data_IF_751922745550
#
_entry.id   IF_751922745550
#
_cell.length_a   1.000
_cell.length_b   1.000
_cell.length_c   1.000
_cell.angle_alpha   90.00
_cell.angle_beta   90.00
_cell.angle_gamma   90.00
#
_symmetry.space_group_name_H-M   'P 1'
#
loop_
_entity.id
_entity.type
_entity.pdbx_description
1 polymer ?
#
# COMPACT_ATOMS: atom_id res chain seq x y z
N UNK A 1 -7.31 8.98 1.14
CA UNK A 1 -5.90 8.87 0.44
C UNK A 1 -4.68 8.72 1.32
N UNK A 2 -3.65 7.96 1.17
CA UNK A 2 -2.69 7.39 2.46
C UNK A 2 -1.91 8.66 1.86
N UNK A 3 -1.57 8.87 0.97
CA UNK A 3 -0.62 10.24 0.52
C UNK A 3 -1.49 11.38 1.05
N UNK A 4 -0.70 12.35 1.92
CA UNK A 4 -1.37 13.03 2.89
C UNK A 4 -0.35 14.25 2.40
N UNK A 5 0.45 14.43 1.46
CA UNK A 5 1.12 15.73 0.39
C UNK A 5 0.27 15.94 -0.50
N UNK A 6 -0.77 15.69 -0.87
CA UNK A 6 -1.82 15.99 -2.17
C UNK A 6 -3.00 15.61 -1.03
N UNK A 7 -3.74 16.82 -0.82
CA UNK A 7 -5.04 16.82 -0.70
C UNK A 7 -6.01 17.41 -1.32
N UNK A 8 -7.53 17.00 -0.86
CA UNK A 8 -8.31 17.94 -2.05
C UNK A 8 -8.34 17.58 -3.45
N UNK A 9 -7.50 16.09 -3.76
CA UNK A 9 -7.84 15.51 -5.03
C UNK A 9 -8.93 14.60 -5.23
N UNK A 10 -9.15 14.70 -6.40
CA UNK A 10 -10.54 13.67 -6.93
C UNK A 10 -9.95 12.31 -7.25
N UNK A 11 -10.45 11.44 -7.54
CA UNK A 11 -10.44 10.25 -7.51
C UNK A 11 -9.02 9.05 -7.43
N UNK A 12 -8.71 9.52 -5.95
CA UNK A 12 -7.70 8.83 -5.23
C UNK A 12 -8.01 7.52 -5.46
N UNK A 13 -7.26 6.38 -6.11
CA UNK A 13 -7.00 5.12 -6.50
C UNK A 13 -7.51 4.41 -5.37
N UNK A 14 -6.46 4.67 -4.47
CA UNK A 14 -6.45 3.90 -3.36
C UNK A 14 -8.48 4.03 -2.61
N UNK A 15 -8.02 5.26 -2.11
CA UNK A 15 -9.77 5.60 -1.84
C UNK A 15 -11.02 4.99 -2.68
N UNK A 16 -10.60 4.79 -4.38
CA UNK A 16 -11.62 4.44 -3.96
C UNK A 16 -12.17 2.91 -4.37
N UNK A 17 -10.86 2.27 -4.39
CA UNK A 17 -11.01 0.90 -4.50
C UNK A 17 -11.67 0.12 -2.76
N UNK A 18 -11.30 0.89 -2.06
CA UNK A 18 -11.86 0.73 -0.98
C UNK A 18 -13.34 1.53 -0.79
N UNK A 19 -13.78 2.24 -1.21
CA UNK A 19 -15.34 2.06 -1.18
C UNK A 19 -15.85 1.29 -2.35
N UNK A 20 -15.49 0.49 -3.46
CA UNK A 20 -15.48 -0.10 -3.96
C UNK A 20 -15.75 -1.56 -3.37
N UNK A 21 -15.01 -2.41 -2.65
CA UNK A 21 -14.87 -3.23 -1.70
C UNK A 21 -15.99 -2.77 -0.57
N UNK A 22 -15.83 -2.02 0.10
CA UNK A 22 -17.15 -1.78 0.99
C UNK A 22 -18.58 -2.24 0.38
N UNK A 23 -18.99 -1.26 -0.66
CA UNK A 23 -19.93 -1.56 -1.07
C UNK A 23 -20.54 -2.86 -1.61
N UNK A 24 -19.37 -3.84 -2.81
CA UNK A 24 -19.31 -4.86 -3.17
C UNK A 24 -19.64 -5.68 -1.67
N UNK A 25 -18.85 -5.35 -0.83
CA UNK A 25 -19.35 -6.45 0.63
C UNK A 25 -20.69 -6.45 1.28
N UNK A 26 -21.14 -5.28 1.16
CA UNK A 26 -22.35 -4.82 1.55
C UNK A 26 -23.69 -5.10 0.44
N UNK A 27 -23.45 -5.20 -0.50
CA UNK A 27 -24.36 -6.21 -1.58
C UNK A 27 -23.92 -7.70 -1.02
N UNK A 28 -22.80 -7.61 -1.29
CA UNK A 28 -22.49 -9.68 -0.90
C UNK A 28 -23.55 -10.03 0.74
N UNK A 29 -23.24 -9.25 1.56
CA UNK A 29 -23.78 -9.85 2.75
C UNK A 29 -25.27 -9.82 2.65
N UNK A 30 -25.60 -8.26 2.42
CA UNK A 30 -27.34 -8.42 1.82
C UNK A 30 -27.67 -9.45 1.30
N UNK A 31 -27.58 -9.91 0.12
CA UNK A 31 -27.61 -11.26 -0.65
C UNK A 31 -27.61 -12.11 0.25
N UNK A 32 -26.44 -12.96 1.49
CA UNK A 32 -26.61 -13.83 1.86
C UNK A 32 -27.51 -13.83 3.26
N UNK A 33 -28.00 -12.92 3.77
CA UNK A 33 -29.39 -12.57 4.79
C UNK A 33 -30.63 -12.49 4.04
N UNK A 34 -31.08 -12.56 2.55
CA UNK A 34 -31.88 -12.70 1.89
C UNK A 34 -32.81 -11.30 2.02
N UNK A 35 -31.75 -10.13 2.00
CA UNK A 35 -32.72 -9.01 1.78
C UNK A 35 -33.14 -8.76 0.31
N UNK A 36 -34.18 -8.10 -0.28
CA UNK A 36 -35.11 -8.22 -0.88
C UNK A 36 -33.79 -6.79 -2.02
N UNK A 37 -33.65 -6.83 -3.23
CA UNK A 37 -32.83 -6.59 -3.89
C UNK A 37 -33.10 -4.90 -3.90
N UNK A 38 -34.02 -4.34 -3.37
CA UNK A 38 -33.77 -2.87 -3.35
C UNK A 38 -33.29 -2.10 -2.23
N UNK A 39 -33.10 -2.99 -1.24
CA UNK A 39 -32.14 -2.71 -0.09
C UNK A 39 -30.83 -2.23 -0.52
N UNK A 40 -29.78 -3.22 -1.71
CA UNK A 40 -28.73 -2.91 -2.34
C UNK A 40 -28.63 -2.61 -3.28
N UNK A 41 -30.06 -1.99 -3.91
CA UNK A 41 -29.76 -1.38 -5.69
C UNK A 41 -29.09 -0.46 -5.29
N UNK A 42 -29.18 0.68 -4.66
CA UNK A 42 -28.55 1.91 -4.25
C UNK A 42 -26.75 1.67 -4.37
N UNK A 43 -25.87 0.51 -3.83
CA UNK A 43 -24.67 0.34 -3.30
C UNK A 43 -24.00 -0.14 -4.38
N UNK A 44 -25.02 -1.52 -5.44
CA UNK A 44 -24.58 -2.42 -6.40
C UNK A 44 -24.64 -1.20 -7.74
N UNK A 45 -25.72 0.11 -7.64
CA UNK A 45 -25.31 1.20 -8.56
C UNK A 45 -24.24 1.72 -8.41
N UNK A 46 -23.91 2.47 -7.41
CA UNK A 46 -22.60 3.03 -6.91
C UNK A 46 -20.88 2.19 -7.08
N UNK A 47 -21.32 1.58 -7.01
CA UNK A 47 -20.21 0.50 -6.95
C UNK A 47 -19.54 0.19 -8.39
N UNK A 48 -21.13 -0.07 -9.54
CA UNK A 48 -20.38 -0.25 -10.80
C UNK A 48 -19.89 1.16 -11.18
N UNK A 49 -19.58 2.20 -10.69
CA UNK A 49 -19.43 3.54 -10.89
C UNK A 49 -18.35 4.17 -10.95
N UNK A 50 -17.97 4.16 -9.88
CA UNK A 50 -16.68 3.94 -9.09
C UNK A 50 -15.56 4.16 -9.98
N UNK A 51 -14.69 5.43 -10.19
CA UNK A 51 -13.85 5.22 -10.93
C UNK A 51 -12.55 4.91 -10.72
N UNK A 52 -11.66 4.07 -11.44
CA UNK A 52 -10.58 3.04 -10.88
C UNK A 52 -9.76 3.29 -12.15
N UNK A 53 -8.89 4.76 -11.36
CA UNK A 53 -8.37 4.89 -12.65
C UNK A 53 -6.81 4.09 -12.98
N UNK A 54 -6.86 4.04 -14.20
CA UNK A 54 -5.52 3.27 -15.05
C UNK A 54 -4.82 3.83 -16.56
N UNK A 55 -3.78 4.17 -16.28
CA UNK A 55 -2.65 4.44 -17.53
C UNK A 55 -2.29 3.58 -18.58
N UNK A 56 -2.81 2.66 -19.10
CA UNK A 56 -2.21 1.80 -20.15
C UNK A 56 -1.25 2.19 -21.26
N UNK A 57 -1.09 3.79 -21.21
CA UNK A 57 -0.27 4.21 -22.27
C UNK A 57 1.08 5.16 -21.73
N UNK A 58 1.26 4.96 -20.66
CA UNK A 58 2.51 5.61 -19.96
C UNK A 58 3.68 5.29 -20.43
N UNK A 59 4.70 6.03 -21.57
CA UNK A 59 5.94 6.07 -22.50
C UNK A 59 6.87 5.47 -21.24
N UNK A 60 7.39 4.00 -21.94
CA UNK A 60 8.38 2.86 -21.65
C UNK A 60 7.70 2.04 -20.56
N UNK A 61 6.03 1.88 -20.02
CA UNK A 61 6.06 1.21 -19.19
C UNK A 61 4.73 0.28 -19.83
N UNK A 62 5.83 -0.95 -20.22
CA UNK A 62 4.47 -1.73 -21.17
C UNK A 62 3.32 -2.64 -20.11
N UNK A 63 2.20 -2.53 -20.05
CA UNK A 63 0.88 -2.89 -19.38
C UNK A 63 0.90 -1.89 -18.70
N UNK A 64 1.70 -0.66 -18.55
CA UNK A 64 0.75 0.61 -17.83
C UNK A 64 1.05 0.60 -16.40
N UNK A 65 0.18 1.35 -15.56
CA UNK A 65 0.23 1.83 -14.32
C UNK A 65 -1.05 2.49 -13.58
N UNK A 66 -1.39 2.20 -12.59
CA UNK A 66 -2.46 3.09 -11.62
C UNK A 66 -1.86 4.48 -11.25
N UNK A 67 -2.35 5.41 -11.95
CA UNK A 67 -2.53 6.67 -11.54
C UNK A 67 -2.93 7.01 -9.96
N UNK A 68 -1.91 7.85 -9.19
CA UNK A 68 -2.59 7.56 -7.65
C UNK A 68 -4.12 8.47 -7.43
N UNK A 69 -4.12 9.90 -8.09
CA UNK A 69 -5.39 10.36 -8.17
C UNK A 69 -5.46 11.22 -9.68
N UNK A 70 -6.86 11.33 -9.89
CA UNK A 70 -7.39 11.89 -11.30
C UNK A 70 -6.31 13.31 -11.73
N UNK A 71 -5.29 13.11 -12.85
CA UNK A 71 -3.95 14.46 -13.05
C UNK A 71 -2.75 13.78 -12.63
N UNK A 72 -2.80 12.97 -11.54
CA UNK A 72 -1.42 12.73 -11.13
C UNK A 72 -0.55 12.69 -12.71
N UNK A 73 0.69 12.70 -12.27
CA UNK A 73 1.79 12.66 -13.11
C UNK A 73 3.20 13.30 -12.56
N UNK A 74 3.99 12.07 -11.79
CA UNK A 74 5.55 12.20 -11.40
C UNK A 74 5.43 12.83 -10.27
N UNK A 75 4.38 13.23 -9.26
CA UNK A 75 4.35 13.89 -7.89
C UNK A 75 5.03 13.14 -6.56
N UNK A 76 5.76 14.21 -6.13
CA UNK A 76 6.33 13.35 -5.17
C UNK A 76 5.21 12.58 -3.85
N UNK A 77 5.42 11.69 -2.88
CA UNK A 77 4.29 11.46 -2.52
C UNK A 77 5.18 10.84 -1.08
N UNK A 78 4.17 11.05 0.27
CA UNK A 78 4.67 10.85 1.40
C UNK A 78 4.40 8.98 1.98
N UNK A 79 3.96 8.76 1.64
CA UNK A 79 3.81 7.32 2.20
C UNK A 79 3.42 6.47 0.64
N UNK A 80 3.05 5.05 1.12
CA UNK A 80 2.48 4.17 0.45
C UNK A 80 0.67 4.05 0.40
N UNK A 81 0.56 4.03 -0.97
CA UNK A 81 -0.59 4.55 -1.42
C UNK A 81 -1.28 3.84 -2.72
N UNK A 82 -0.91 3.51 -3.60
CA UNK A 82 -0.98 3.19 -4.91
C UNK A 82 -0.65 1.39 -4.78
N UNK A 83 0.29 1.51 -4.37
CA UNK A 83 1.31 0.14 -4.36
C UNK A 83 0.51 -1.15 -3.24
N UNK A 84 -0.52 -0.20 -2.60
CA UNK A 84 -1.29 -1.21 -0.94
C UNK A 84 -2.14 -1.84 -2.18
N UNK A 85 -2.58 -1.53 -3.56
CA UNK A 85 -3.28 -2.28 -4.46
C UNK A 85 -3.24 -3.58 -4.79
N UNK A 86 -1.73 -3.90 -5.09
CA UNK A 86 -0.97 -5.31 -4.98
C UNK A 86 -0.88 -5.52 -3.76
N UNK A 87 -0.79 -5.23 -2.74
CA UNK A 87 -0.43 -5.63 -1.73
C UNK A 87 -0.47 -4.61 -0.55
N UNK A 88 -1.38 -4.80 0.68
CA UNK A 88 -2.41 -6.18 1.26
C UNK A 88 -3.68 -6.27 0.08
N UNK A 89 -4.54 -5.38 -0.39
CA UNK A 89 -5.35 -4.83 -0.79
C UNK A 89 -5.41 -6.49 -2.27
N UNK A 90 -4.63 -6.77 -2.85
CA UNK A 90 -4.60 -7.85 -4.16
C UNK A 90 -5.86 -7.58 -4.85
N UNK A 91 -6.10 -6.85 -5.56
CA UNK A 91 -7.30 -5.80 -5.73
C UNK A 91 -7.26 -6.41 -7.00
N UNK A 92 -8.32 -7.27 -7.36
CA UNK A 92 -8.75 -8.44 -9.01
C UNK A 92 -9.24 -7.30 -9.66
N UNK A 93 -8.54 -6.30 -10.25
CA UNK A 93 -8.82 -5.38 -11.33
C UNK A 93 -8.14 -6.72 -12.74
N UNK A 94 -8.94 -6.13 -13.55
CA UNK A 94 -8.14 -7.11 -14.47
C UNK A 94 -7.13 -6.02 -15.29
N UNK A 95 -6.80 -4.75 -14.73
CA UNK A 95 -5.46 -4.32 -15.37
C UNK A 95 -4.88 -4.37 -14.22
N UNK A 96 -4.98 -4.82 -12.95
CA UNK A 96 -3.91 -5.00 -12.27
C UNK A 96 -3.13 -6.40 -12.22
N UNK A 97 -2.80 -6.01 -13.59
CA UNK A 97 -1.68 -7.41 -13.45
C UNK A 97 -0.34 -7.24 -12.70
N UNK A 98 0.07 -8.75 -12.60
CA UNK A 98 1.99 -8.89 -12.59
C UNK A 98 2.49 -7.97 -12.28
N UNK A 99 2.63 -7.54 -14.08
CA UNK A 99 3.21 -6.67 -14.52
C UNK A 99 2.82 -5.01 -14.37
N UNK A 100 1.60 -4.83 -14.38
CA UNK A 100 1.08 -3.63 -13.47
C UNK A 100 1.79 -3.20 -12.38
N UNK A 101 1.62 -4.18 -11.88
CA UNK A 101 2.04 -4.30 -9.91
C UNK A 101 3.54 -3.96 -9.94
N UNK A 102 4.35 -4.63 -10.79
CA UNK A 102 5.77 -4.13 -11.10
C UNK A 102 5.93 -2.67 -11.40
N UNK A 103 5.38 -2.27 -12.59
CA UNK A 103 5.11 -0.42 -12.83
C UNK A 103 5.24 -0.03 -12.23
N UNK A 104 3.87 -0.32 -11.02
CA UNK A 104 3.35 0.48 -9.94
C UNK A 104 4.99 0.42 -8.65
N UNK A 105 5.12 -0.60 -8.48
CA UNK A 105 6.29 -0.56 -7.47
C UNK A 105 7.63 0.21 -8.01
N UNK A 106 8.07 -0.05 -9.19
CA UNK A 106 8.77 0.72 -9.90
C UNK A 106 9.18 2.44 -10.18
N UNK A 107 7.76 2.51 -10.30
CA UNK A 107 7.08 4.24 -10.38
C UNK A 107 7.33 4.91 -9.04
N UNK A 108 6.71 3.94 -8.36
CA UNK A 108 6.11 5.02 -6.93
C UNK A 108 7.29 4.89 -5.61
N UNK A 109 8.43 3.74 -6.32
CA UNK A 109 9.77 4.00 -5.22
C UNK A 109 10.73 5.24 -5.62
N UNK A 110 10.56 5.69 -6.77
CA UNK A 110 11.83 6.73 -6.99
C UNK A 110 10.71 8.15 -6.74
N UNK A 111 9.44 8.21 -6.78
CA UNK A 111 8.64 9.46 -6.28
C UNK A 111 8.31 9.16 -4.75
N UNK A 112 8.12 7.96 -3.97
CA UNK A 112 8.29 8.10 -2.60
C UNK A 112 9.54 8.88 -1.79
N UNK A 113 9.10 9.99 -0.67
CA UNK A 113 9.83 10.54 0.19
C UNK A 113 10.72 9.96 0.86
N UNK A 114 12.42 10.14 0.62
CA UNK A 114 13.09 9.40 1.71
C UNK A 114 13.12 8.95 2.69
N UNK A 115 12.35 10.48 3.78
CA UNK A 115 12.17 10.50 4.92
C UNK A 115 10.77 10.41 4.97
N UNK A 116 10.36 9.51 3.97
CA UNK A 116 8.69 9.33 5.02
C UNK A 116 8.48 8.35 5.68
N UNK A 117 7.40 8.03 6.19
CA UNK A 117 6.85 7.05 7.39
C UNK A 117 7.48 5.82 7.23
N UNK A 118 7.94 5.32 8.32
CA UNK A 118 8.08 4.11 8.18
C UNK A 118 7.81 2.73 7.52
N UNK A 119 6.09 2.91 7.09
CA UNK A 119 5.28 2.09 6.95
C UNK A 119 5.48 1.73 5.02
N UNK A 120 6.35 3.09 4.53
CA UNK A 120 6.46 2.94 3.21
C UNK A 120 7.42 1.58 2.75
N UNK A 121 8.66 1.32 2.64
CA UNK A 121 9.42 0.67 2.55
C UNK A 121 9.41 -0.68 2.70
N UNK A 122 8.37 -0.69 3.78
CA UNK A 122 8.13 -2.57 4.04
C UNK A 122 7.32 -2.77 3.25
N UNK A 123 6.01 -1.80 2.78
CA UNK A 123 5.05 -2.44 1.82
C UNK A 123 5.72 -2.16 0.68
N UNK A 124 6.75 -2.27 0.41
CA UNK A 124 7.60 -2.07 -1.16
C UNK A 124 8.16 -3.42 -1.38
N UNK A 125 8.47 -4.00 -0.22
CA UNK A 125 9.11 -4.87 0.33
C UNK A 125 8.55 -5.99 -0.04
N UNK A 126 7.46 -6.27 0.38
CA UNK A 126 6.31 -7.07 0.73
C UNK A 126 5.75 -6.92 -0.93
N UNK A 127 5.31 -6.11 -1.68
CA UNK A 127 5.35 -6.01 -2.36
C UNK A 127 5.94 -7.05 -4.17
N UNK A 128 7.20 -6.44 -4.00
CA UNK A 128 8.26 -7.33 -4.65
C UNK A 128 8.34 -8.68 -4.18
N UNK A 129 8.06 -9.27 -2.83
CA UNK A 129 7.95 -10.32 -2.35
C UNK A 129 7.09 -11.28 -3.27
N UNK A 130 6.03 -10.60 -3.15
CA UNK A 130 4.56 -10.97 -4.08
C UNK A 130 4.75 -11.50 -5.26
N UNK A 131 5.44 -11.05 -6.17
CA UNK A 131 5.99 -11.06 -7.73
C UNK A 131 7.40 -12.11 -8.15
N UNK A 132 7.92 -12.48 -6.74
CA UNK A 132 9.12 -13.41 -6.75
C UNK A 132 10.12 -12.44 -7.20
N UNK A 133 10.02 -11.11 -6.78
CA UNK A 133 11.50 -10.29 -7.42
C UNK A 133 12.02 -9.90 -6.09
N UNK A 134 12.60 -11.45 -5.53
CA UNK A 134 13.46 -11.57 -4.14
C UNK A 134 14.78 -10.45 -3.76
N UNK A 135 15.41 -10.30 -4.89
CA UNK A 135 16.65 -9.18 -4.91
C UNK A 135 16.11 -7.55 -4.27
N UNK A 136 15.32 -7.87 -4.78
CA UNK A 136 14.35 -6.30 -4.55
C UNK A 136 14.03 -5.90 -3.55
N UNK A 137 13.02 -7.06 -2.89
CA UNK A 137 12.45 -7.36 -1.49
C UNK A 137 13.14 -7.31 -0.58
N UNK A 138 14.51 -7.81 -0.94
CA UNK A 138 15.69 -7.63 0.28
C UNK A 138 16.67 -6.47 0.40
N UNK A 139 16.33 -5.69 -1.11
CA UNK A 139 16.98 -4.20 -0.76
C UNK A 139 15.86 -3.28 0.09
N UNK A 140 14.68 -3.70 -0.26
CA UNK A 140 13.71 -2.63 0.19
C UNK A 140 13.52 -3.01 1.95
N UNK A 141 13.48 -4.57 2.20
CA UNK A 141 13.17 -4.76 3.45
C UNK A 141 14.28 -4.27 4.57
N UNK A 142 15.80 -4.19 3.59
CA UNK A 142 16.44 -3.59 4.63
C UNK A 142 16.82 -1.96 4.59
N UNK A 143 15.90 -1.18 3.59
CA UNK A 143 15.81 0.08 2.99
C UNK A 143 14.77 0.13 4.33
N UNK A 144 13.98 -0.59 4.73
CA UNK A 144 12.85 -0.39 6.02
C UNK A 144 13.51 0.38 7.25
N UNK A 145 14.78 -0.82 7.74
CA UNK A 145 15.38 -0.24 9.10
C UNK A 145 15.58 1.12 9.37
N UNK A 146 15.88 1.72 8.45
CA UNK A 146 16.12 3.16 8.51
C UNK A 146 15.39 3.82 9.57
N UNK A 147 14.13 3.32 9.77
CA UNK A 147 13.42 4.27 11.34
C UNK A 147 13.44 3.29 12.24
N UNK A 148 14.47 2.11 12.48
CA UNK A 148 14.45 1.67 13.68
C UNK A 148 15.90 2.42 14.40
N UNK A 149 15.75 2.93 15.62
CA UNK A 149 16.39 4.14 16.11
C UNK A 149 17.52 3.18 17.38
N UNK A 150 18.59 3.48 17.40
CA UNK A 150 19.45 2.84 18.36
C UNK A 150 19.48 3.34 19.90
N UNK A 151 19.59 3.16 21.22
CA UNK A 151 20.01 1.73 21.28
C UNK A 151 19.00 0.15 21.43
N UNK A 152 17.94 0.99 21.36
CA UNK A 152 16.86 -0.70 21.58
C UNK A 152 16.23 -0.75 20.34
N UNK A 153 16.74 -0.28 19.46
CA UNK A 153 16.13 -0.43 17.79
C UNK A 153 14.41 -0.41 17.57
N UNK A 154 14.05 1.14 18.46
CA UNK A 154 12.77 1.59 18.65
C UNK A 154 12.16 2.06 17.17
N UNK A 155 11.51 1.90 17.09
CA UNK A 155 10.82 2.66 15.40
C UNK A 155 10.22 3.77 15.96
N UNK A 156 10.81 4.35 15.00
CA UNK A 156 10.29 6.49 14.72
C UNK A 156 9.24 6.37 13.52
N UNK A 157 8.29 6.98 13.77
CA UNK A 157 7.50 7.89 12.11
C UNK A 157 8.98 7.87 10.98
N UNK A 158 9.69 8.55 11.13
CA UNK A 158 10.68 8.97 10.09
C UNK A 158 12.24 8.60 10.37
N UNK A 159 13.09 8.39 9.56
CA UNK A 159 14.22 8.04 10.14
C UNK A 159 15.02 9.00 11.09
N UNK A 160 14.79 9.93 11.13
CA UNK A 160 15.11 10.64 11.99
C UNK A 160 14.24 11.33 13.08
N UNK A 161 13.30 11.06 13.56
CA UNK A 161 12.54 10.73 14.83
C UNK A 161 11.14 10.98 14.46
N UNK A 162 10.43 11.79 15.28
CA UNK A 162 9.24 11.88 15.42
C UNK A 162 8.40 11.04 16.46
N UNK A 163 7.05 10.27 16.26
CA UNK A 163 6.21 9.48 17.08
C UNK A 163 7.27 8.15 17.61
N UNK A 164 7.66 7.97 18.39
CA UNK A 164 8.72 6.93 19.10
C UNK A 164 7.44 5.83 19.45
N UNK A 165 8.00 4.48 19.32
CA UNK A 165 6.96 3.13 19.24
C UNK A 165 6.04 3.02 18.37
N UNK A 166 6.48 3.74 16.56
CA UNK A 166 5.42 3.72 15.88
C UNK A 166 5.10 1.89 15.50
N UNK A 167 4.37 1.31 16.21
CA UNK A 167 3.67 0.20 16.09
C UNK A 167 3.33 -0.51 14.75
N UNK A 168 2.30 0.66 14.01
CA UNK A 168 1.80 0.24 12.70
C UNK A 168 2.50 -0.30 11.54
N UNK A 169 3.99 0.00 11.55
CA UNK A 169 5.12 -1.05 10.53
C UNK A 169 5.64 -2.11 11.61
N UNK A 170 5.71 -2.66 12.71
CA UNK A 170 5.83 -4.18 13.11
C UNK A 170 5.35 -5.52 11.96
N UNK A 171 5.54 -5.69 10.91
CA UNK A 171 5.91 -6.92 10.20
C UNK A 171 6.37 -8.04 10.91
N UNK A 172 5.67 -9.52 10.66
CA UNK A 172 6.36 -10.59 11.69
C UNK A 172 8.04 -10.53 10.61
N UNK A 173 8.79 -10.52 11.71
CA UNK A 173 9.97 -10.71 11.68
C UNK A 173 10.24 -12.31 11.64
N UNK A 174 11.11 -12.40 10.20
CA UNK A 174 11.33 -13.68 10.20
C UNK A 174 12.71 -14.46 11.20
N UNK A 175 12.68 -15.68 11.74
CA UNK A 175 13.63 -15.90 13.08
C UNK A 175 15.00 -15.81 13.18
N UNK A 176 15.37 -15.14 11.47
CA UNK A 176 17.17 -15.23 11.30
C UNK A 176 16.55 -13.73 11.94
N UNK A 177 15.92 -12.62 11.66
CA UNK A 177 15.81 -11.32 12.22
C UNK A 177 16.24 -10.94 13.88
N UNK A 178 15.58 -12.70 14.79
CA UNK A 178 15.19 -12.10 15.95
C UNK A 178 17.04 -12.15 16.52
N UNK A 179 18.28 -11.93 15.81
CA UNK A 179 19.26 -11.82 16.54
C UNK A 179 19.65 -10.70 16.60
N UNK A 180 19.19 -9.53 16.17
CA UNK A 180 19.41 -8.41 15.93
C UNK A 180 18.17 -7.54 17.09
N UNK A 181 17.09 -8.57 17.53
CA UNK A 181 16.07 -8.22 18.50
C UNK A 181 16.93 -8.59 20.12
N UNK A 182 17.48 -9.11 20.27
CA UNK A 182 18.14 -9.50 21.50
C UNK A 182 18.37 -8.74 22.22
N UNK A 183 17.34 -8.00 23.03
CA UNK A 183 17.19 -7.18 24.13
C UNK A 183 16.05 -7.19 25.00
N UNK A 184 15.09 -8.33 24.58
CA UNK A 184 13.81 -8.35 26.03
C UNK A 184 14.21 -8.72 27.73
N UNK A 185 13.43 -8.19 27.92
CA UNK A 185 12.96 -8.42 29.43
C UNK A 185 13.59 -9.80 29.70
N UNK A 186 13.81 -9.66 30.90
CA UNK A 186 13.87 -10.32 32.50
C UNK A 186 14.68 -11.50 32.79
N UNK A 187 15.60 -11.23 33.54
CA UNK A 187 15.55 -12.03 34.98
C UNK A 187 16.35 -10.76 36.05
N UNK A 188 15.03 -10.25 36.72
CA UNK A 188 14.48 -10.45 38.35
C UNK A 188 14.60 -12.58 37.85
#
# INVERSE_FOLDING_TARGET
>A
MQDEYHDHVNDSIYTNVGAYYTLTYAVEAAKLLGEPASHYAGWLNASQRIVLLYNASVPGLEGGMHPEYAGYYNATIKQADVILLGYPLNTPLANNTPQTRLNDLEWYSRVSDPNGPAMTWGMFAAGYATLGELDMAAAFFNRSFANAQAPFDVWTETPTGGCANFLTYVSPLPPSACARVHAYCASC
#
